data_IF_481719130429
#
_entry.id   IF_481719130429
#
_cell.length_a   1.000
_cell.length_b   1.000
_cell.length_c   1.000
_cell.angle_alpha   90.00
_cell.angle_beta   90.00
_cell.angle_gamma   90.00
#
_symmetry.space_group_name_H-M   'P 1'
#
loop_
_entity.id
_entity.type
_entity.pdbx_description
1 polymer ?
#
# COMPACT_ATOMS: atom_id res chain seq x y z
N UNK A 1 -32.09 25.69 38.77
CA UNK A 1 -32.03 25.71 37.37
C UNK A 1 -30.64 26.31 36.96
N UNK A 2 -29.82 25.63 36.39
CA UNK A 2 -28.59 25.63 35.85
C UNK A 2 -28.33 24.02 35.15
N UNK A 3 -28.32 24.13 33.86
CA UNK A 3 -27.40 23.03 33.25
C UNK A 3 -26.19 23.20 33.00
N UNK A 4 -25.12 22.68 33.03
CA UNK A 4 -23.82 22.73 32.35
C UNK A 4 -23.73 21.16 31.72
N UNK A 5 -24.00 21.46 30.73
CA UNK A 5 -23.60 20.69 29.38
C UNK A 5 -22.11 20.80 29.23
N UNK A 6 -21.77 19.55 29.12
CA UNK A 6 -20.29 19.07 28.65
C UNK A 6 -20.50 17.81 28.26
N UNK A 7 -21.07 17.77 26.94
CA UNK A 7 -20.74 17.36 25.66
C UNK A 7 -18.86 17.10 25.45
N UNK A 8 -19.29 15.95 24.82
CA UNK A 8 -18.14 15.07 24.27
C UNK A 8 -17.08 15.25 23.73
N UNK A 9 -16.45 14.68 25.27
CA UNK A 9 -14.67 14.25 24.61
C UNK A 9 -14.75 13.24 24.39
N UNK A 10 -15.17 12.93 22.41
CA UNK A 10 -15.30 11.64 21.61
C UNK A 10 -14.56 12.17 20.91
N UNK A 11 -13.01 12.39 20.86
CA UNK A 11 -11.97 12.68 19.24
C UNK A 11 -11.92 10.88 18.76
N UNK A 12 -12.73 11.21 18.12
CA UNK A 12 -12.63 9.79 16.79
C UNK A 12 -11.46 10.55 16.41
N UNK A 13 -10.32 9.29 16.77
CA UNK A 13 -9.33 8.82 16.11
C UNK A 13 -8.99 8.31 15.14
N UNK A 14 -10.26 8.99 13.84
CA UNK A 14 -10.44 8.37 12.66
C UNK A 14 -9.25 8.53 12.24
N UNK A 15 -8.27 7.07 11.70
CA UNK A 15 -7.09 7.15 11.51
C UNK A 15 -7.53 7.37 10.09
N UNK A 16 -7.15 7.84 8.96
CA UNK A 16 -7.54 8.68 7.20
C UNK A 16 -6.74 7.40 7.28
N UNK A 17 -7.67 6.16 6.66
CA UNK A 17 -7.60 5.51 5.76
C UNK A 17 -6.91 6.01 4.41
N UNK A 18 -5.85 5.74 4.31
CA UNK A 18 -4.26 6.38 3.19
C UNK A 18 -5.62 5.40 2.05
N UNK A 19 -6.30 6.14 0.94
CA UNK A 19 -6.93 5.00 0.07
C UNK A 19 -5.84 5.32 -1.24
N UNK A 20 -5.09 4.14 -1.24
CA UNK A 20 -4.41 3.92 -2.79
C UNK A 20 -4.77 5.25 -3.63
N UNK A 21 -3.76 5.56 -4.34
CA UNK A 21 -3.76 6.23 -5.32
C UNK A 21 -4.23 5.47 -6.85
N UNK A 22 -5.42 5.72 -7.50
CA UNK A 22 -5.73 4.77 -8.79
C UNK A 22 -4.81 5.13 -10.24
N UNK A 23 -3.61 6.59 -9.97
CA UNK A 23 -2.88 6.81 -11.03
C UNK A 23 -1.76 5.69 -10.68
N UNK A 24 -1.43 5.63 -9.38
CA UNK A 24 -0.29 4.90 -9.20
C UNK A 24 -0.35 2.92 -9.42
N UNK A 25 -1.25 2.84 -8.82
CA UNK A 25 -2.33 1.23 -9.07
C UNK A 25 -2.00 1.10 -10.83
N UNK A 26 -2.69 2.27 -11.64
CA UNK A 26 -2.25 2.14 -13.21
C UNK A 26 -1.04 2.00 -13.93
N UNK A 27 -0.68 3.02 -12.97
CA UNK A 27 1.13 3.08 -13.52
C UNK A 27 2.07 1.73 -13.00
N UNK A 28 1.54 0.52 -12.28
CA UNK A 28 1.99 -0.11 -11.62
C UNK A 28 1.44 -1.42 -12.59
N UNK A 29 0.29 -1.62 -13.00
CA UNK A 29 -0.36 -2.68 -14.04
C UNK A 29 0.24 -2.63 -15.13
N UNK A 30 0.69 -1.22 -15.65
CA UNK A 30 0.80 -1.05 -17.16
C UNK A 30 2.58 -1.18 -17.07
N UNK A 31 3.32 -1.55 -15.99
CA UNK A 31 4.53 -1.38 -15.81
C UNK A 31 5.20 -3.17 -16.03
N UNK A 32 6.38 -2.87 -16.33
CA UNK A 32 6.97 -3.52 -16.63
C UNK A 32 7.28 -4.77 -15.32
N UNK A 33 6.79 -3.99 -13.80
CA UNK A 33 6.94 -4.93 -12.82
C UNK A 33 5.35 -5.54 -12.45
N UNK A 34 4.84 -5.66 -13.05
CA UNK A 34 3.25 -6.83 -13.20
C UNK A 34 4.07 -7.87 -13.87
N UNK A 35 4.23 -8.24 -12.48
CA UNK A 35 4.73 -9.42 -12.83
C UNK A 35 4.51 -10.59 -11.91
N UNK A 36 4.31 -12.24 -12.00
CA UNK A 36 4.41 -12.89 -11.04
C UNK A 36 5.21 -12.91 -9.64
N UNK A 37 6.02 -12.60 -9.38
CA UNK A 37 7.45 -12.20 -8.79
C UNK A 37 7.12 -11.19 -7.71
N UNK A 38 5.78 -10.36 -8.25
CA UNK A 38 5.15 -9.45 -7.60
C UNK A 38 4.00 -9.60 -7.05
N UNK A 39 3.29 -10.29 -7.37
CA UNK A 39 1.78 -10.78 -8.25
C UNK A 39 1.48 -12.09 -7.38
N UNK A 40 1.97 -13.07 -7.60
CA UNK A 40 1.89 -14.43 -7.31
C UNK A 40 2.56 -15.28 -5.20
N UNK A 41 1.56 -14.88 -4.48
CA UNK A 41 1.85 -15.43 -3.46
C UNK A 41 2.38 -17.03 -3.55
N UNK A 42 2.39 -17.75 -4.36
CA UNK A 42 2.67 -18.88 -4.46
C UNK A 42 4.08 -19.42 -4.87
N UNK A 43 4.54 -18.49 -5.65
CA UNK A 43 5.98 -18.15 -6.29
C UNK A 43 6.90 -17.38 -5.85
N UNK A 44 6.32 -15.87 -5.35
CA UNK A 44 7.09 -14.43 -4.86
C UNK A 44 7.87 -14.86 -3.86
N UNK A 45 7.70 -15.97 -2.84
CA UNK A 45 8.65 -15.96 -1.88
C UNK A 45 8.51 -14.69 -0.43
N UNK A 46 7.23 -13.75 -0.83
CA UNK A 46 7.00 -12.66 -0.31
C UNK A 46 6.76 -12.82 1.18
N UNK A 47 6.95 -13.04 2.37
CA UNK A 47 6.78 -13.22 3.89
C UNK A 47 6.21 -11.91 4.34
N UNK A 48 6.79 -10.42 4.14
CA UNK A 48 5.97 -9.85 4.38
C UNK A 48 5.65 -8.23 3.87
N UNK A 49 5.50 -7.32 4.41
CA UNK A 49 5.47 -5.90 3.86
C UNK A 49 6.83 -5.32 3.52
N UNK A 50 7.73 -5.24 4.23
CA UNK A 50 9.45 -4.99 4.06
C UNK A 50 9.88 -5.96 3.11
N UNK A 51 9.79 -7.09 2.71
CA UNK A 51 10.18 -7.97 1.93
C UNK A 51 9.46 -7.32 0.30
N UNK A 52 8.10 -6.98 0.42
CA UNK A 52 7.58 -6.43 -1.10
C UNK A 52 8.00 -5.23 -1.25
N UNK A 53 8.03 -3.93 -0.28
CA UNK A 53 8.67 -3.00 -0.28
C UNK A 53 9.97 -2.92 -1.15
N UNK A 54 10.63 -4.02 -0.61
CA UNK A 54 11.98 -4.11 -1.43
C UNK A 54 12.09 -4.53 -2.72
N UNK A 55 11.29 -5.14 -3.21
CA UNK A 55 10.89 -6.09 -4.04
C UNK A 55 10.67 -5.30 -5.33
N UNK A 56 9.35 -4.36 -5.30
CA UNK A 56 8.98 -3.41 -5.55
C UNK A 56 10.01 -2.37 -6.48
N UNK A 57 10.88 -1.83 -4.97
CA UNK A 57 11.81 -0.32 -5.29
C UNK A 57 12.71 -1.52 -6.24
N UNK A 58 13.47 -2.75 -5.93
CA UNK A 58 13.72 -3.38 -6.66
C UNK A 58 13.83 -3.60 -8.40
N UNK A 59 12.49 -3.76 -8.72
CA UNK A 59 11.85 -4.05 -10.12
C UNK A 59 11.80 -2.48 -10.55
N UNK A 60 11.74 -1.63 -9.64
CA UNK A 60 11.51 -0.23 -10.22
C UNK A 60 12.47 0.65 -10.71
N UNK A 61 13.80 -0.18 -10.19
CA UNK A 61 15.48 0.42 -10.25
C UNK A 61 15.38 -0.41 -11.32
N UNK A 62 15.41 -1.68 -11.61
CA UNK A 62 16.11 -2.72 -12.51
C UNK A 62 15.22 -1.90 -14.14
N UNK A 63 14.08 -1.69 -14.10
CA UNK A 63 13.23 -1.17 -14.96
C UNK A 63 13.23 0.47 -15.57
N UNK A 64 14.17 0.68 -14.73
CA UNK A 64 14.48 2.49 -14.44
C UNK A 64 13.05 2.97 -14.94
N UNK A 65 11.56 2.63 -13.96
CA UNK A 65 10.60 3.12 -14.28
C UNK A 65 10.63 4.78 -13.34
N UNK A 66 11.15 4.52 -12.30
CA UNK A 66 11.36 6.30 -11.20
C UNK A 66 10.21 6.41 -10.68
N UNK A 67 9.65 5.39 -9.86
CA UNK A 67 8.49 5.86 -9.36
C UNK A 67 8.71 6.65 -8.26
N UNK A 68 7.75 7.69 -7.60
CA UNK A 68 8.24 8.39 -6.62
C UNK A 68 8.06 7.71 -5.18
N UNK A 69 8.47 7.85 -4.28
CA UNK A 69 7.76 7.35 -2.72
C UNK A 69 6.59 7.29 -2.62
N UNK A 70 5.77 7.85 -2.36
CA UNK A 70 3.74 8.20 -2.47
C UNK A 70 3.96 6.79 -3.45
N UNK A 71 3.82 7.01 -4.49
CA UNK A 71 3.30 6.09 -5.38
C UNK A 71 3.97 4.77 -5.30
N UNK A 72 5.05 4.48 -4.81
CA UNK A 72 5.76 3.25 -4.12
C UNK A 72 4.72 2.53 -3.32
N UNK A 73 4.85 3.22 -2.19
CA UNK A 73 3.80 3.03 -0.88
C UNK A 73 2.42 2.71 -1.14
N UNK A 74 1.56 3.29 -2.16
CA UNK A 74 0.43 2.82 -2.69
C UNK A 74 0.17 1.54 -3.74
N UNK A 75 1.45 1.67 -4.28
CA UNK A 75 1.53 0.15 -5.41
C UNK A 75 1.75 -1.09 -4.29
N UNK A 76 2.58 -0.92 -3.85
CA UNK A 76 3.04 -1.76 -1.84
C UNK A 76 1.79 -2.28 -1.29
N UNK A 77 1.03 -1.10 -0.95
CA UNK A 77 -0.38 -1.45 -0.45
C UNK A 77 -1.37 -2.22 -1.20
N UNK A 78 -1.50 -1.67 -2.45
CA UNK A 78 -2.03 -2.05 -3.49
C UNK A 78 -2.18 -4.00 -3.20
N UNK A 79 -0.95 -4.49 -3.74
CA UNK A 79 -0.30 -5.64 -3.67
C UNK A 79 -0.21 -6.24 -2.81
N UNK A 80 -0.20 -5.83 -1.44
CA UNK A 80 -0.66 -6.58 -0.23
C UNK A 80 -2.45 -6.70 -0.28
N UNK A 81 -2.83 -5.77 -0.48
CA UNK A 81 -4.47 -5.78 -0.27
C UNK A 81 -5.05 -6.90 -1.18
N UNK A 82 -4.45 -7.17 -1.98
CA UNK A 82 -5.18 -7.71 -3.24
C UNK A 82 -4.75 -9.18 -3.51
N UNK A 83 -3.32 -9.46 -3.22
CA UNK A 83 -2.63 -10.76 -3.50
C UNK A 83 -2.35 -11.10 -2.18
N UNK A 84 -1.81 -10.40 -0.61
CA UNK A 84 -1.42 -10.90 0.41
C UNK A 84 -2.05 -10.64 1.30
N UNK A 85 -3.14 -11.50 1.21
CA UNK A 85 -4.14 -11.14 2.32
C UNK A 85 -3.36 -11.21 3.80
N UNK A 86 -2.43 -12.08 4.54
CA UNK A 86 -1.78 -12.28 5.45
C UNK A 86 -0.95 -11.76 5.65
N UNK A 87 -0.47 -10.63 5.57
CA UNK A 87 0.90 -9.67 6.08
C UNK A 87 0.56 -9.51 7.44
N UNK A 88 1.47 -10.07 7.97
CA UNK A 88 1.24 -9.71 9.43
C UNK A 88 1.93 -8.31 9.79
#
# INVERSE_FOLDING_TARGET
MKPVLMLCAGLLLMQPALANDPDSITQFNNSACNTPELTDPATSGIANHAQLDQKVRGCDRDNHIYWYEDQIQDIVGYIAQKYYNNFQ
#
